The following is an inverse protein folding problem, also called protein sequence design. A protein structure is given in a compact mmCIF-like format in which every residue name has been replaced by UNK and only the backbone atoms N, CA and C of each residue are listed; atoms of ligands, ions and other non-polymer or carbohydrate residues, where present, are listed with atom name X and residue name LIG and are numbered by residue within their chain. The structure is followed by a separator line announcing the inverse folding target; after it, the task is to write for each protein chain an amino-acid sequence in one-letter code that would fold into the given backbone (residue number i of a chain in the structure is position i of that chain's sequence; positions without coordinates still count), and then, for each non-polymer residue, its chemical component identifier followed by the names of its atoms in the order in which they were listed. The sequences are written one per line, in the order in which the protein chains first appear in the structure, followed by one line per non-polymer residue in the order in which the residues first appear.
data_IF_638294808213
#
_entry.id   IF_638294808213
#
_cell.length_a   1.000
_cell.length_b   1.000
_cell.length_c   1.000
_cell.angle_alpha   90.00
_cell.angle_beta   90.00
_cell.angle_gamma   90.00
#
_symmetry.space_group_name_H-M   'P 1'
#
loop_
_entity.id
_entity.type
_entity.pdbx_description
1 polymer ?
#
# COMPACT_ATOMS: atom_id res chain seq x y z
N UNK A 1 6.28 12.37 38.85
CA UNK A 1 5.64 11.52 37.77
C UNK A 1 5.79 10.30 37.46
N UNK A 2 4.63 9.47 37.41
CA UNK A 2 5.07 8.26 37.67
C UNK A 2 6.06 7.54 36.27
N UNK A 3 6.87 6.99 36.41
CA UNK A 3 7.83 6.25 35.34
C UNK A 3 8.02 4.69 35.06
N UNK A 4 8.29 3.84 34.31
CA UNK A 4 8.61 2.90 34.02
C UNK A 4 9.86 2.86 33.48
N UNK A 5 10.57 1.59 34.08
CA UNK A 5 11.81 0.83 33.62
C UNK A 5 11.54 0.52 31.96
N UNK A 6 12.42 0.57 31.20
CA UNK A 6 12.34 0.00 29.94
C UNK A 6 13.65 -1.36 30.15
N UNK A 7 13.13 -2.28 29.98
CA UNK A 7 13.96 -3.42 30.05
C UNK A 7 14.74 -3.69 28.60
N UNK A 8 14.56 -3.26 27.30
CA UNK A 8 15.77 -2.89 26.40
C UNK A 8 16.63 -1.70 26.23
N UNK A 9 16.35 -0.30 26.54
CA UNK A 9 17.20 0.38 26.92
C UNK A 9 17.99 1.02 27.88
N UNK A 10 17.33 0.38 29.22
CA UNK A 10 17.82 0.54 30.60
C UNK A 10 17.22 1.87 31.34
N UNK A 11 16.44 2.39 30.43
CA UNK A 11 16.35 3.94 30.75
C UNK A 11 14.67 3.83 31.91
N UNK A 12 14.91 5.00 33.19
CA UNK A 12 13.19 5.02 32.93
C UNK A 12 12.25 6.15 32.82
N UNK A 13 11.33 6.05 32.46
CA UNK A 13 10.53 6.60 31.56
C UNK A 13 8.88 6.78 32.03
N UNK A 14 8.73 8.16 31.31
CA UNK A 14 7.22 8.10 31.90
C UNK A 14 6.21 7.06 31.27
N UNK A 15 4.96 7.05 31.19
CA UNK A 15 4.28 5.84 31.16
C UNK A 15 3.53 5.76 29.63
N UNK A 16 3.61 7.45 29.16
CA UNK A 16 3.07 7.92 28.13
C UNK A 16 3.70 7.71 26.97
N UNK A 17 5.37 6.93 26.96
CA UNK A 17 6.21 6.31 26.56
C UNK A 17 5.97 4.85 26.35
N UNK A 18 5.10 3.90 26.74
CA UNK A 18 4.86 2.73 26.82
C UNK A 18 3.47 2.76 25.82
N UNK A 19 3.48 1.64 25.35
CA UNK A 19 2.23 1.14 24.74
C UNK A 19 1.54 -0.21 26.16
N UNK A 20 0.31 0.56 25.84
CA UNK A 20 -0.94 -0.28 26.62
C UNK A 20 -1.31 -1.68 25.90
N UNK A 21 -0.73 -2.67 26.87
CA UNK A 21 -1.36 -3.88 26.77
C UNK A 21 -2.56 -4.50 27.15
N UNK A 22 -3.65 -5.21 26.61
CA UNK A 22 -4.67 -5.94 27.41
C UNK A 22 -4.06 -7.60 27.90
N UNK A 23 -4.82 -8.01 28.54
CA UNK A 23 -4.04 -9.42 28.88
C UNK A 23 -3.21 -10.09 29.25
N UNK A 24 -2.01 -9.26 29.44
CA UNK A 24 -0.41 -9.00 29.86
C UNK A 24 -0.77 -8.90 31.39
N UNK A 25 0.76 -9.86 31.69
CA UNK A 25 1.09 -9.53 33.68
C UNK A 25 1.02 -8.24 33.53
N UNK A 26 1.05 -7.38 32.82
CA UNK A 26 1.63 -5.82 33.17
C UNK A 26 0.58 -5.18 32.25
N UNK A 27 0.18 -3.78 32.68
CA UNK A 27 -1.01 -3.20 32.18
C UNK A 27 0.05 -2.12 30.73
N UNK A 28 1.43 -2.54 31.12
CA UNK A 28 2.16 -1.64 29.50
C UNK A 28 3.17 -2.74 28.85
N UNK A 29 3.72 -2.32 28.10
CA UNK A 29 4.62 -3.26 27.36
C UNK A 29 6.02 -2.85 27.91
N UNK A 30 6.72 -3.85 28.22
CA UNK A 30 8.50 -3.85 29.32
C UNK A 30 9.28 -2.80 28.00
N UNK A 31 8.85 -2.62 26.89
CA UNK A 31 10.24 -1.96 25.85
C UNK A 31 9.47 -0.71 25.91
N UNK A 32 10.25 0.50 25.38
CA UNK A 32 9.33 1.63 25.07
C UNK A 32 9.02 1.55 24.05
N UNK A 33 8.26 2.97 23.43
CA UNK A 33 7.74 3.29 22.18
C UNK A 33 9.10 3.40 21.26
N UNK A 34 10.42 4.28 21.53
CA UNK A 34 10.74 3.87 20.58
C UNK A 34 11.99 3.13 20.61
N UNK A 35 12.15 2.05 21.62
CA UNK A 35 12.71 0.79 21.03
C UNK A 35 12.00 -0.11 20.70
N UNK A 36 10.62 0.11 20.55
CA UNK A 36 9.71 -1.02 19.84
C UNK A 36 9.48 -0.17 18.57
N UNK A 37 9.78 1.05 18.43
CA UNK A 37 9.88 1.42 16.73
C UNK A 37 11.44 0.92 15.90
N UNK A 38 12.64 1.33 16.66
CA UNK A 38 14.03 0.58 15.84
C UNK A 38 13.57 -0.82 15.93
N UNK A 39 13.36 -1.71 17.09
CA UNK A 39 13.05 -3.07 16.52
C UNK A 39 11.99 -3.34 15.54
N UNK A 40 10.82 -2.94 15.10
CA UNK A 40 9.80 -2.77 13.70
C UNK A 40 10.73 -2.42 12.79
N UNK A 41 11.72 -1.32 12.87
CA UNK A 41 12.33 -1.14 11.79
C UNK A 41 13.52 -1.84 11.43
N UNK A 42 14.10 -2.22 12.65
CA UNK A 42 15.16 -3.31 11.86
C UNK A 42 15.12 -4.41 11.13
N UNK A 43 13.74 -5.39 12.22
CA UNK A 43 12.79 -5.94 11.43
C UNK A 43 12.30 -6.18 10.03
N UNK A 44 11.95 -4.69 9.61
CA UNK A 44 11.08 -4.43 8.27
C UNK A 44 12.27 -4.37 7.13
N UNK A 45 13.77 -3.94 7.74
CA UNK A 45 14.75 -4.12 7.01
C UNK A 45 15.46 -5.44 6.73
N UNK A 46 15.52 -6.66 7.53
CA UNK A 46 15.50 -7.59 7.14
C UNK A 46 14.49 -8.68 7.09
N UNK A 47 14.08 -9.02 7.11
CA UNK A 47 12.64 -9.22 6.31
C UNK A 47 12.09 -8.93 5.65
N UNK A 48 12.51 -8.40 4.42
CA UNK A 48 11.95 -7.18 3.46
C UNK A 48 11.08 -8.24 2.20
N UNK A 49 12.10 -9.45 2.18
CA UNK A 49 10.83 -10.13 1.04
C UNK A 49 9.81 -10.67 1.76
N UNK A 50 9.58 -11.40 3.17
CA UNK A 50 8.12 -11.01 3.80
C UNK A 50 6.90 -10.29 4.17
N UNK A 51 7.25 -8.83 4.10
CA UNK A 51 6.59 -7.30 4.19
C UNK A 51 6.25 -7.40 2.99
N UNK A 52 6.96 -7.50 1.87
CA UNK A 52 7.09 -7.02 0.14
C UNK A 52 5.69 -8.26 -0.15
N UNK A 53 5.90 -9.73 0.09
CA UNK A 53 5.10 -10.54 0.08
C UNK A 53 3.45 -10.71 0.22
N UNK A 54 3.60 -9.54 1.31
CA UNK A 54 2.21 -9.63 2.38
C UNK A 54 1.55 -8.31 2.18
N UNK A 55 2.27 -7.69 1.68
CA UNK A 55 1.56 -6.20 1.34
C UNK A 55 0.71 -6.48 -0.09
N UNK A 56 1.01 -7.04 -1.00
CA UNK A 56 0.56 -7.04 -1.96
C UNK A 56 -0.77 -8.13 -2.08
N UNK A 57 -0.68 -8.96 -1.52
CA UNK A 57 -1.65 -10.31 -1.12
C UNK A 57 -2.94 -8.89 0.03
N UNK A 58 -2.47 -8.61 1.07
CA UNK A 58 -3.10 -7.70 1.15
C UNK A 58 -3.67 -6.69 0.92
N UNK A 59 -3.18 -6.31 0.08
CA UNK A 59 -4.13 -4.87 -0.78
C UNK A 59 -4.76 -5.84 -1.84
N UNK A 60 -4.86 -6.94 -2.44
CA UNK A 60 -5.67 -7.41 -3.34
C UNK A 60 -7.08 -7.45 -2.26
N UNK A 61 -6.63 -8.82 -0.95
CA UNK A 61 -7.69 -8.55 0.06
C UNK A 61 -8.63 -7.15 -0.05
N UNK A 62 -7.95 -6.16 0.63
CA UNK A 62 -8.82 -4.77 0.33
C UNK A 62 -9.80 -4.43 -0.40
N UNK A 63 -9.33 -4.71 -1.57
CA UNK A 63 -10.14 -4.65 -3.12
C UNK A 63 -11.07 -6.07 -3.28
N UNK A 64 -10.95 -6.53 -2.46
CA UNK A 64 -11.82 -7.79 -2.60
C UNK A 64 -11.36 -8.72 -3.45
N UNK A 65 -10.17 -8.79 -3.92
CA UNK A 65 -9.13 -9.44 -5.09
C UNK A 65 -8.75 -10.70 -4.17
N UNK A 66 -9.01 -11.96 -4.77
CA UNK A 66 -7.74 -13.35 -4.25
C UNK A 66 -6.54 -12.96 -5.56
N UNK A 67 -4.98 -13.69 -5.48
CA UNK A 67 -4.32 -13.85 -6.17
C UNK A 67 -4.94 -14.58 -7.55
N UNK A 68 -5.91 -15.87 -6.96
CA UNK A 68 -6.48 -16.21 -8.70
C UNK A 68 -7.60 -15.44 -9.28
N UNK A 69 -8.06 -14.59 -8.88
CA UNK A 69 -8.72 -13.73 -9.48
C UNK A 69 -7.58 -12.73 -10.23
N UNK A 70 -6.83 -12.24 -9.30
CA UNK A 70 -5.91 -11.12 -9.88
C UNK A 70 -4.97 -11.54 -11.46
N UNK A 71 -4.39 -13.53 -11.14
CA UNK A 71 -3.79 -13.55 -12.62
C UNK A 71 -5.49 -13.81 -13.59
N UNK A 72 -6.38 -14.44 -13.39
CA UNK A 72 -7.00 -14.29 -14.50
C UNK A 72 -7.34 -13.23 -15.03
N UNK A 73 -7.31 -11.96 -14.52
CA UNK A 73 -7.67 -10.39 -15.14
C UNK A 73 -6.62 -10.61 -15.30
N UNK A 74 -5.02 -10.46 -15.29
CA UNK A 74 -3.72 -10.42 -15.65
C UNK A 74 -3.80 -11.07 -17.23
N UNK A 75 -4.30 -12.18 -17.21
CA UNK A 75 -3.97 -13.60 -18.66
C UNK A 75 -5.48 -12.58 -19.18
N UNK A 76 -6.48 -12.26 -19.03
CA UNK A 76 -7.46 -11.84 -19.72
C UNK A 76 -6.98 -10.59 -20.13
N UNK A 77 -5.91 -9.90 -19.97
CA UNK A 77 -5.89 -8.20 -20.55
C UNK A 77 -4.15 -8.77 -21.05
N UNK A 78 -3.73 -9.93 -21.38
CA UNK A 78 -2.31 -10.27 -21.89
C UNK A 78 -1.61 -9.98 -21.34
N UNK A 79 -1.02 -9.38 -19.80
CA UNK A 79 -0.51 -9.14 -19.07
C UNK A 79 -0.47 -7.52 -19.44
N UNK A 80 -1.35 -6.55 -19.78
CA UNK A 80 -1.29 -5.44 -20.30
C UNK A 80 -2.25 -4.18 -19.63
N UNK A 81 -1.61 -3.35 -19.35
CA UNK A 81 -2.67 -2.11 -19.10
C UNK A 81 -3.78 -2.06 -20.26
N UNK A 82 -4.90 -2.23 -19.02
CA UNK A 82 -6.38 -1.70 -20.07
C UNK A 82 -6.46 -0.75 -20.71
N UNK A 83 -5.52 0.88 -19.94
CA UNK A 83 -5.75 2.04 -21.31
C UNK A 83 -5.04 1.83 -21.89
N UNK A 84 -3.82 1.40 -21.79
CA UNK A 84 -3.09 2.20 -22.97
C UNK A 84 -2.48 0.90 -23.66
N UNK A 85 -2.43 -0.44 -23.13
CA UNK A 85 -1.87 -1.60 -23.91
C UNK A 85 -0.53 -2.13 -23.45
N UNK A 86 0.22 -1.36 -22.76
CA UNK A 86 1.43 -1.59 -22.34
C UNK A 86 1.98 -2.17 -20.95
N UNK A 87 3.22 -2.74 -21.26
CA UNK A 87 3.51 -3.40 -19.90
C UNK A 87 3.65 -2.64 -18.48
N UNK A 88 3.85 -3.16 -17.69
CA UNK A 88 4.48 -2.12 -16.58
C UNK A 88 5.64 -1.56 -16.76
N UNK A 89 5.89 -0.60 -16.19
CA UNK A 89 7.35 -0.09 -16.44
C UNK A 89 7.97 0.59 -15.18
N UNK A 90 7.21 1.28 -14.80
CA UNK A 90 7.35 1.18 -13.01
C UNK A 90 7.67 0.12 -12.57
N UNK A 91 9.25 0.44 -11.52
CA UNK A 91 10.14 -0.44 -11.03
C UNK A 91 10.12 0.11 -9.68
N UNK A 92 10.66 -0.98 -8.70
CA UNK A 92 11.21 -0.51 -7.39
C UNK A 92 12.10 -1.36 -6.69
N UNK A 93 13.25 -1.43 -5.65
CA UNK A 93 14.51 -2.08 -5.59
C UNK A 93 14.00 -3.62 -6.16
N UNK A 94 12.69 -3.70 -6.20
CA UNK A 94 12.61 -5.58 -6.34
C UNK A 94 12.17 -5.79 -7.62
N UNK A 95 12.33 -4.94 -8.82
CA UNK A 95 12.01 -5.25 -10.31
C UNK A 95 10.75 -3.94 -10.92
N UNK A 96 10.33 -4.66 -11.85
CA UNK A 96 8.98 -4.09 -12.77
C UNK A 96 7.83 -4.48 -11.11
N UNK A 97 6.53 -3.61 -11.39
CA UNK A 97 5.15 -3.67 -10.43
C UNK A 97 4.60 -4.40 -11.22
N UNK A 98 3.93 -4.72 -10.19
CA UNK A 98 3.14 -5.61 -11.06
C UNK A 98 1.71 -4.16 -11.15
N UNK A 99 0.95 -4.72 -12.40
CA UNK A 99 -0.48 -3.67 -12.51
C UNK A 99 -1.32 -3.87 -11.35
N UNK A 100 -1.70 -2.27 -11.22
CA UNK A 100 -2.54 -1.81 -10.41
C UNK A 100 -3.73 -2.25 -10.74
N UNK A 101 -4.49 -2.55 -9.37
CA UNK A 101 -6.11 -2.90 -9.53
C UNK A 101 -6.71 -1.90 -9.64
N UNK A 102 -7.56 -1.03 -10.55
CA UNK A 102 -7.92 -0.37 -10.70
C UNK A 102 -9.91 -0.78 -10.61
N UNK A 103 -10.29 0.13 -9.74
CA UNK A 103 -11.85 -0.61 -9.13
C UNK A 103 -12.34 1.13 -8.89
N UNK A 104 -13.61 1.02 -9.03
CA UNK A 104 -14.79 2.12 -8.96
C UNK A 104 -14.85 2.78 -7.64
N UNK A 105 -14.29 3.62 -7.12
CA UNK A 105 -14.55 4.17 -5.44
C UNK A 105 -16.00 4.22 -5.09
N UNK A 106 -16.89 4.41 -5.55
CA UNK A 106 -18.16 3.91 -5.26
C UNK A 106 -18.57 2.91 -5.03
N UNK A 107 -18.54 1.93 -6.39
CA UNK A 107 -19.47 0.35 -6.18
C UNK A 107 -18.60 -0.58 -5.47
N UNK A 108 -17.57 0.06 -5.46
CA UNK A 108 -15.72 -1.23 -5.63
C UNK A 108 -15.67 -2.18 -6.20
N UNK A 109 -16.42 -1.92 -7.80
CA UNK A 109 -16.22 -3.26 -8.96
C UNK A 109 -14.85 -3.13 -9.22
N UNK A 110 -14.40 -3.91 -9.87
CA UNK A 110 -13.00 -3.68 -10.46
C UNK A 110 -13.17 -3.50 -11.92
N UNK A 111 -12.49 -2.52 -12.10
CA UNK A 111 -12.54 -2.02 -14.13
C UNK A 111 -11.51 -2.73 -14.51
N UNK A 112 -10.55 -2.95 -13.66
CA UNK A 112 -9.22 -3.83 -14.53
C UNK A 112 -7.77 -3.79 -13.67
N UNK A 113 -6.61 -4.30 -14.60
CA UNK A 113 -5.26 -3.77 -14.10
C UNK A 113 -4.75 -2.40 -15.03
N UNK A 114 -4.05 -2.02 -14.21
CA UNK A 114 -3.63 -0.65 -14.94
C UNK A 114 -2.14 -0.44 -14.76
N UNK A 115 -0.94 -0.39 -15.68
CA UNK A 115 0.09 0.54 -15.42
C UNK A 115 -0.19 2.13 -14.32
N UNK A 116 1.12 1.53 -13.71
CA UNK A 116 1.36 3.26 -12.35
C UNK A 116 0.82 4.51 -13.10
N UNK A 117 1.36 4.82 -14.08
CA UNK A 117 1.42 6.22 -15.08
C UNK A 117 -0.19 6.21 -15.19
N UNK A 118 -1.02 5.03 -15.95
CA UNK A 118 -2.75 5.61 -16.34
C UNK A 118 -3.30 5.47 -14.96
N UNK A 119 -2.94 4.71 -14.36
CA UNK A 119 -3.43 4.57 -12.37
C UNK A 119 -3.24 5.76 -11.72
N UNK A 120 -2.68 6.31 -11.88
CA UNK A 120 -1.85 7.46 -11.19
C UNK A 120 -2.73 9.09 -11.76
N UNK A 121 -3.25 8.55 -13.66
CA UNK A 121 -3.52 9.56 -14.16
C UNK A 121 -4.87 9.47 -13.90
N UNK A 122 -5.91 8.81 -13.72
CA UNK A 122 -7.28 8.63 -13.03
C UNK A 122 -7.65 9.36 -11.98
N UNK A 123 -6.47 9.23 -11.08
CA UNK A 123 -6.35 9.64 -9.51
C UNK A 123 -6.48 11.45 -9.78
N UNK A 124 -5.28 11.44 -10.41
CA UNK A 124 -5.44 13.14 -10.42
C UNK A 124 -6.43 13.78 -11.44
N UNK A 125 -7.38 13.23 -11.99
CA UNK A 125 -8.60 13.53 -12.51
C UNK A 125 -9.71 13.59 -11.60
N UNK A 126 -9.85 12.78 -10.43
CA UNK A 126 -10.26 12.41 -9.11
C UNK A 126 -11.24 11.17 -10.00
N UNK A 127 -11.06 10.28 -11.18
CA UNK A 127 -11.70 9.60 -11.53
C UNK A 127 -13.01 10.34 -12.09
N UNK A 128 -12.89 11.49 -12.52
CA UNK A 128 -13.94 12.34 -13.01
C UNK A 128 -14.36 12.17 -14.40
N UNK A 129 -14.78 11.54 -15.27
CA UNK A 129 -15.14 11.01 -16.66
C UNK A 129 -15.59 12.76 -17.33
N UNK A 130 -15.76 13.76 -16.87
CA UNK A 130 -15.84 15.13 -17.51
C UNK A 130 -14.70 16.06 -17.50
N UNK A 131 -14.16 15.65 -16.37
CA UNK A 131 -12.77 16.71 -16.53
C UNK A 131 -11.62 15.42 -17.48
N UNK A 132 -11.53 14.33 -17.47
CA UNK A 132 -10.40 13.44 -17.95
C UNK A 132 -11.13 13.90 -19.87
N UNK A 133 -12.27 14.10 -20.30
CA UNK A 133 -13.03 14.29 -21.44
C UNK A 133 -12.59 15.40 -21.74
N UNK A 134 -12.61 17.08 -20.95
CA UNK A 134 -11.95 18.32 -21.61
C UNK A 134 -10.74 18.28 -21.20
N UNK A 135 -9.66 18.08 -20.60
CA UNK A 135 -8.40 16.79 -20.93
C UNK A 135 -7.85 16.67 -22.13
N UNK A 136 -9.27 15.55 -22.95
CA UNK A 136 -8.44 15.43 -24.39
C UNK A 136 -9.23 16.51 -25.11
N UNK A 137 -9.59 17.12 -25.03
CA UNK A 137 -10.37 18.16 -25.92
C UNK A 137 -9.28 19.63 -25.62
N UNK A 138 -8.65 19.53 -25.02
CA UNK A 138 -7.68 20.60 -24.37
C UNK A 138 -6.76 20.30 -25.25
N UNK A 139 -5.84 18.36 -25.22
CA UNK A 139 -4.99 18.25 -25.94
C UNK A 139 -5.54 18.75 -27.15
N UNK A 140 -6.57 18.25 -28.31
CA UNK A 140 -6.75 19.28 -29.89
C UNK A 140 -6.79 19.96 -29.83
N UNK A 141 -6.97 20.92 -29.04
CA UNK A 141 -6.79 22.63 -29.29
C UNK A 141 -5.14 22.87 -29.32
N UNK A 142 -5.03 23.15 -30.38
CA UNK A 142 -3.71 23.49 -30.62
C UNK A 142 -3.67 25.62 -29.97
N UNK A 143 -3.48 25.75 -29.06
CA UNK A 143 -2.87 27.49 -28.71
C UNK A 143 -1.65 27.20 -29.77
#
# INVERSE_FOLDING_TARGET
MDTKYCSNCGEDKPFNKFYKQYGGRTDYHPHCKDCRNQYAAKRRKENKERYHGYDWKNNLKKHGLSPAKYEKLFTVQNGLCAICNKSETDSNQHGIKRLAVDHNHGTKEIRGLLCAKCNRGLGLFDDDVEKLLNAAVYLEGTT
#
